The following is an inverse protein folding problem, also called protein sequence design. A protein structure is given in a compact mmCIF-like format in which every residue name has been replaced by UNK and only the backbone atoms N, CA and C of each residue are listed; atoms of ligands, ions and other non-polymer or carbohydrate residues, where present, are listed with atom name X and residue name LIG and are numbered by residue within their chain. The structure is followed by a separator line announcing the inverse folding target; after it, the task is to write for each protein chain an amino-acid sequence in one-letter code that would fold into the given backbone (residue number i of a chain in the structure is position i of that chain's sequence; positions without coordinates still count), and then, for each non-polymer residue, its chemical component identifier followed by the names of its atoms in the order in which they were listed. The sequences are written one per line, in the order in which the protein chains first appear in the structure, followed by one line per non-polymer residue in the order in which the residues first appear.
data_IF_548300637291
#
_entry.id   IF_548300637291
#
_cell.length_a   1.000
_cell.length_b   1.000
_cell.length_c   1.000
_cell.angle_alpha   90.00
_cell.angle_beta   90.00
_cell.angle_gamma   90.00
#
_symmetry.space_group_name_H-M   'P 1'
#
loop_
_entity.id
_entity.type
_entity.pdbx_description
1 polymer ?
#
# COMPACT_ATOMS: atom_id res chain seq x y z
N UNK A 1 3.72 20.31 5.20
CA UNK A 1 3.70 21.31 4.62
C UNK A 1 2.00 21.66 4.44
N UNK A 2 1.53 22.42 5.32
CA UNK A 2 0.03 22.55 5.18
C UNK A 2 -0.25 23.74 4.47
N UNK A 3 -1.30 24.09 3.68
CA UNK A 3 -1.42 24.91 2.85
C UNK A 3 -2.54 26.33 3.90
N UNK A 4 -2.56 27.37 3.19
CA UNK A 4 -3.58 27.98 4.45
C UNK A 4 -4.84 27.55 4.67
N UNK A 5 -5.26 26.74 3.75
CA UNK A 5 -6.94 26.59 3.91
C UNK A 5 -6.68 24.83 4.56
N UNK A 6 -5.92 24.48 5.19
CA UNK A 6 -5.52 23.22 5.81
C UNK A 6 -5.11 21.91 4.81
N UNK A 7 -5.12 21.87 4.08
CA UNK A 7 -4.55 20.98 2.98
C UNK A 7 -3.16 20.96 2.85
N UNK A 8 -2.87 19.13 2.70
CA UNK A 8 -1.50 18.54 2.51
C UNK A 8 -0.95 19.61 1.39
N UNK A 9 -0.14 20.30 1.41
CA UNK A 9 0.47 21.31 0.29
C UNK A 9 1.72 19.71 -0.55
N UNK A 10 0.94 18.66 -1.02
CA UNK A 10 2.06 17.54 -1.42
C UNK A 10 3.28 18.48 -2.30
N UNK A 11 2.91 19.04 -3.15
CA UNK A 11 3.86 19.78 -4.24
C UNK A 11 5.11 20.56 -3.91
N UNK A 12 5.29 21.06 -1.88
CA UNK A 12 6.38 20.76 -1.16
C UNK A 12 6.83 19.68 -0.65
N UNK A 13 6.15 19.24 -0.88
CA UNK A 13 6.91 17.66 -0.01
C UNK A 13 7.65 16.31 -0.99
N UNK A 14 8.92 15.91 -0.93
CA UNK A 14 9.42 14.97 -1.82
C UNK A 14 8.42 13.90 -2.35
N UNK A 15 8.18 12.95 -3.47
CA UNK A 15 7.76 11.87 -3.31
C UNK A 15 8.75 10.98 -2.66
N UNK A 16 7.86 10.21 -1.89
CA UNK A 16 8.73 8.79 -1.55
C UNK A 16 7.89 7.60 -2.05
N UNK A 17 8.91 6.66 -2.14
CA UNK A 17 7.99 5.04 -2.40
C UNK A 17 7.41 5.05 -0.96
N UNK A 18 6.48 4.56 -1.21
CA UNK A 18 5.54 3.91 -0.15
C UNK A 18 5.95 2.28 0.32
N UNK A 19 6.21 2.30 1.95
CA UNK A 19 6.85 1.05 2.17
C UNK A 19 6.25 -0.36 2.19
N UNK A 20 5.23 -0.18 2.22
CA UNK A 20 4.37 -1.36 1.68
C UNK A 20 4.95 -2.15 0.38
N UNK A 21 4.60 -0.84 -0.26
CA UNK A 21 5.12 -1.20 -1.80
C UNK A 21 6.10 -1.23 -2.33
N UNK A 22 7.04 -0.79 -1.50
CA UNK A 22 8.63 -0.99 -1.61
C UNK A 22 8.68 -2.41 -1.54
N UNK A 23 7.70 -3.36 -0.33
CA UNK A 23 8.02 -4.35 -0.50
C UNK A 23 7.21 -5.47 -1.38
N UNK A 24 6.36 -4.96 -2.09
CA UNK A 24 5.69 -5.73 -3.21
C UNK A 24 6.26 -5.53 -4.22
N UNK A 25 7.64 -4.49 -4.35
CA UNK A 25 7.95 -4.39 -5.59
C UNK A 25 9.33 -5.89 -5.51
N UNK A 26 10.07 -5.76 -3.64
CA UNK A 26 11.07 -6.56 -3.38
C UNK A 26 10.02 -8.01 -4.06
N UNK A 27 9.25 -8.41 -3.44
CA UNK A 27 8.25 -9.49 -3.83
C UNK A 27 8.49 -9.77 -5.58
N UNK A 28 7.61 -9.22 -6.15
CA UNK A 28 7.88 -9.25 -7.64
C UNK A 28 8.98 -9.78 -7.79
N UNK A 29 10.65 -8.91 -7.69
CA UNK A 29 11.43 -9.41 -8.29
C UNK A 29 12.49 -10.47 -7.59
N UNK A 30 11.69 -10.97 -6.27
CA UNK A 30 12.07 -12.44 -6.24
C UNK A 30 11.54 -13.63 -6.61
N UNK A 31 10.33 -13.38 -7.73
CA UNK A 31 9.40 -13.74 -8.14
C UNK A 31 10.21 -13.60 -9.56
N UNK A 32 10.35 -12.86 -9.75
CA UNK A 32 11.33 -12.48 -11.10
C UNK A 32 12.57 -13.69 -11.70
N UNK A 33 12.98 -13.52 -10.16
CA UNK A 33 14.87 -13.88 -10.16
C UNK A 33 14.25 -15.71 -9.59
N UNK A 34 13.17 -16.23 -9.74
CA UNK A 34 12.74 -17.59 -9.60
C UNK A 34 12.00 -18.12 -10.95
N UNK A 35 11.30 -16.97 -11.50
CA UNK A 35 10.49 -17.61 -12.86
C UNK A 35 11.25 -16.96 -13.79
N UNK A 36 12.22 -18.01 -14.78
CA UNK A 36 12.62 -17.14 -15.97
C UNK A 36 11.65 -17.11 -17.16
N UNK A 37 12.21 -15.75 -17.77
CA UNK A 37 10.88 -15.23 -18.67
C UNK A 37 10.44 -14.06 -18.30
N UNK A 38 10.39 -14.07 -17.12
CA UNK A 38 9.06 -12.86 -16.55
C UNK A 38 9.54 -11.38 -15.74
N UNK A 39 8.90 -10.41 -16.51
CA UNK A 39 9.09 -9.15 -16.23
C UNK A 39 8.09 -8.93 -15.15
N UNK A 40 8.71 -7.23 -14.87
CA UNK A 40 8.48 -6.66 -13.35
C UNK A 40 7.87 -5.07 -14.15
N UNK A 41 6.60 -4.81 -14.19
CA UNK A 41 6.37 -3.39 -14.58
C UNK A 41 5.50 -2.74 -12.77
N UNK A 42 5.82 -1.31 -13.25
CA UNK A 42 5.56 -0.42 -11.55
C UNK A 42 3.90 -0.13 -12.88
N UNK A 43 2.97 0.29 -11.78
CA UNK A 43 1.88 0.93 -12.08
C UNK A 43 2.04 2.00 -11.13
N UNK A 44 1.75 3.21 -11.05
CA UNK A 44 1.14 4.37 -10.01
C UNK A 44 0.63 5.55 -10.88
N UNK A 45 -0.53 6.21 -10.17
CA UNK A 45 -0.97 7.26 -10.30
C UNK A 45 -1.00 8.36 -9.87
N UNK A 46 -0.18 9.24 -10.57
CA UNK A 46 -0.17 10.53 -9.45
C UNK A 46 0.55 11.60 -11.02
N UNK A 47 1.11 13.00 -9.98
CA UNK A 47 1.24 13.47 -11.20
C UNK A 47 2.54 13.59 -11.95
N UNK A 48 3.45 14.20 -12.85
CA UNK A 48 4.34 13.79 -13.74
C UNK A 48 5.51 13.48 -13.00
N UNK A 49 5.99 13.86 -11.76
CA UNK A 49 6.74 13.53 -10.75
C UNK A 49 6.84 12.28 -9.83
N UNK A 50 5.41 11.59 -10.25
CA UNK A 50 5.33 9.68 -9.83
C UNK A 50 6.55 9.13 -10.70
N UNK A 51 6.86 9.60 -11.99
CA UNK A 51 7.59 9.02 -12.55
C UNK A 51 8.85 8.66 -11.94
N UNK A 52 9.20 9.40 -10.38
CA UNK A 52 10.82 9.18 -10.28
C UNK A 52 10.72 8.24 -9.45
N UNK A 53 9.59 7.87 -8.73
CA UNK A 53 8.85 6.50 -8.14
C UNK A 53 9.13 5.36 -9.29
N UNK A 54 8.79 5.57 -10.73
CA UNK A 54 8.79 3.93 -11.52
C UNK A 54 10.55 4.19 -11.96
N UNK A 55 11.02 5.38 -11.33
CA UNK A 55 13.10 5.01 -11.76
C UNK A 55 13.60 4.69 -10.90
N UNK A 56 13.03 4.50 -9.45
CA UNK A 56 13.69 4.22 -8.47
C UNK A 56 13.35 2.14 -8.76
N UNK A 57 12.22 2.13 -8.64
CA UNK A 57 12.03 1.05 -8.85
C UNK A 57 13.05 0.15 -9.96
N UNK A 58 13.15 1.10 -11.29
CA UNK A 58 14.20 0.62 -12.20
C UNK A 58 15.72 0.30 -11.47
N UNK A 59 16.09 0.98 -10.66
CA UNK A 59 17.06 0.83 -10.12
C UNK A 59 17.79 -0.20 -9.19
N UNK A 60 15.87 -0.71 -8.83
CA UNK A 60 15.95 -2.00 -7.86
C UNK A 60 15.66 -3.30 -8.81
N UNK A 61 15.02 -3.29 -10.06
CA UNK A 61 15.34 -4.69 -10.77
C UNK A 61 13.97 -4.15 -12.11
N UNK A 62 13.09 -3.57 -11.51
CA UNK A 62 11.87 -3.20 -12.45
C UNK A 62 12.44 -3.33 -14.02
N UNK A 63 11.33 -4.11 -14.94
CA UNK A 63 11.85 -3.81 -16.74
C UNK A 63 11.67 -2.44 -17.15
N UNK A 64 10.50 -1.71 -16.72
CA UNK A 64 9.81 -0.61 -16.78
C UNK A 64 9.03 -0.28 -15.74
N UNK A 65 7.35 0.56 -16.54
CA UNK A 65 6.47 1.54 -15.78
C UNK A 65 5.70 2.34 -16.25
N UNK A 66 4.40 2.09 -15.47
CA UNK A 66 3.28 2.82 -16.50
C UNK A 66 3.22 4.14 -15.61
N UNK A 67 2.97 5.17 -15.72
CA UNK A 67 2.16 6.18 -15.54
C UNK A 67 1.13 6.88 -15.44
N UNK A 68 0.12 6.74 -14.73
CA UNK A 68 -1.37 7.06 -15.21
C UNK A 68 -1.64 8.16 -14.76
N UNK A 69 -1.66 9.22 -15.57
CA UNK A 69 -1.51 10.87 -15.02
C UNK A 69 -3.05 11.60 -15.99
N UNK A 70 -3.80 12.13 -15.11
CA UNK A 70 -4.30 13.20 -15.97
C UNK A 70 -5.18 14.31 -14.71
N UNK A 71 -5.23 15.28 -15.41
CA UNK A 71 -6.37 16.08 -14.29
C UNK A 71 -7.29 15.37 -14.08
N UNK A 72 -8.11 14.36 -14.93
CA UNK A 72 -9.17 13.76 -14.83
C UNK A 72 -9.24 12.87 -13.38
N UNK A 73 -8.28 12.50 -12.93
CA UNK A 73 -7.94 11.76 -11.90
C UNK A 73 -7.66 12.26 -10.89
N UNK A 74 -7.47 13.60 -10.52
CA UNK A 74 -7.32 14.44 -10.01
C UNK A 74 -8.38 14.35 -8.41
N UNK A 75 -8.11 14.33 -7.01
CA UNK A 75 -8.99 14.58 -6.58
C UNK A 75 -9.72 13.10 -6.09
N UNK A 76 -9.36 11.92 -6.94
CA UNK A 76 -10.01 10.63 -6.29
C UNK A 76 -9.64 10.18 -5.10
N UNK A 77 -11.29 8.98 -4.57
CA UNK A 77 -11.16 8.41 -3.41
C UNK A 77 -10.15 6.92 -3.90
N UNK A 78 -10.55 5.96 -2.79
CA UNK A 78 -10.05 5.26 -3.10
C UNK A 78 -10.63 4.26 -4.28
N UNK A 79 -12.61 4.56 -4.14
CA UNK A 79 -13.30 3.59 -5.21
C UNK A 79 -12.67 3.85 -6.92
N UNK A 80 -12.82 5.49 -6.83
CA UNK A 80 -12.02 5.84 -8.25
C UNK A 80 -10.64 5.74 -8.65
N UNK A 81 -10.07 5.71 -7.53
CA UNK A 81 -8.06 5.43 -7.79
C UNK A 81 -8.23 3.76 -8.05
N UNK A 82 -8.99 3.06 -7.54
CA UNK A 82 -9.05 1.40 -7.92
C UNK A 82 -9.45 1.52 -9.25
N UNK A 83 -10.61 2.10 -9.58
CA UNK A 83 -11.13 2.37 -11.04
C UNK A 83 -10.28 2.45 -11.59
N UNK A 84 -9.63 3.51 -11.70
CA UNK A 84 -8.69 4.21 -13.01
C UNK A 84 -7.60 3.20 -13.09
N UNK A 85 -7.09 3.01 -12.25
CA UNK A 85 -6.04 1.83 -12.25
C UNK A 85 -6.42 0.19 -12.56
N UNK A 86 -7.45 -0.22 -12.30
CA UNK A 86 -8.20 -1.17 -12.96
C UNK A 86 -8.17 -1.41 -14.53
N UNK A 87 -8.43 -0.17 -14.74
CA UNK A 87 -9.08 0.40 -16.67
C UNK A 87 -7.21 -0.26 -16.90
N UNK A 88 -5.84 0.64 -16.20
CA UNK A 88 -5.27 -0.02 -16.99
C UNK A 88 -4.67 -1.34 -16.97
N UNK A 89 -4.72 -1.60 -15.74
CA UNK A 89 -4.32 -3.34 -15.42
C UNK A 89 -5.34 -3.87 -16.75
N UNK A 90 -6.31 -4.11 -16.84
CA UNK A 90 -6.91 -4.46 -18.26
C UNK A 90 -6.34 -4.68 -19.35
N UNK A 91 -5.53 -3.29 -19.18
CA UNK A 91 -4.78 -3.41 -20.92
C UNK A 91 -3.76 -4.00 -20.86
N UNK A 92 -3.24 -4.14 -19.85
CA UNK A 92 -1.36 -4.29 -19.12
C UNK A 92 -1.60 -5.95 -19.15
N UNK A 93 -2.79 -6.39 -18.53
CA UNK A 93 -3.16 -7.99 -18.42
C UNK A 93 -2.07 -8.73 -17.69
N UNK A 94 -1.80 -8.29 -16.21
CA UNK A 94 -0.80 -9.14 -15.65
C UNK A 94 -0.82 -10.47 -15.32
N UNK A 95 -0.07 -11.25 -15.09
CA UNK A 95 -0.37 -12.28 -14.28
C UNK A 95 -0.96 -12.19 -12.98
N UNK A 96 0.25 -11.50 -12.02
CA UNK A 96 0.32 -11.45 -10.89
C UNK A 96 0.15 -9.93 -10.85
N UNK A 97 -0.70 -9.22 -9.53
CA UNK A 97 -0.41 -7.77 -9.14
C UNK A 97 -0.30 -8.13 -7.77
N UNK A 98 1.03 -6.90 -7.49
CA UNK A 98 1.31 -7.47 -6.05
C UNK A 98 1.58 -6.11 -5.40
N UNK A 99 0.42 -5.67 -4.48
CA UNK A 99 0.70 -4.17 -3.91
C UNK A 99 0.73 -4.69 -2.70
N UNK A 100 1.28 -3.16 -1.68
CA UNK A 100 1.32 -2.91 -0.68
C UNK A 100 0.08 -3.01 0.19
N UNK A 101 -0.16 -4.13 1.53
CA UNK A 101 -1.60 -3.75 1.77
C UNK A 101 -2.10 -2.74 2.36
N UNK A 102 -1.50 -1.50 2.13
CA UNK A 102 -2.31 0.32 2.32
C UNK A 102 -1.16 1.61 2.18
N UNK A 103 -1.33 2.19 1.50
CA UNK A 103 -0.29 3.60 1.58
C UNK A 103 -0.47 4.28 2.77
N UNK A 104 0.87 5.24 2.88
CA UNK A 104 1.16 5.77 4.34
C UNK A 104 -0.15 7.13 4.36
N UNK A 105 -0.49 7.82 3.27
CA UNK A 105 -1.16 8.66 3.24
C UNK A 105 -2.55 8.63 2.96
N UNK A 106 -2.71 7.53 2.64
CA UNK A 106 -4.44 7.21 2.87
C UNK A 106 -4.21 6.35 3.72
N UNK A 107 -4.50 5.33 4.33
CA UNK A 107 -4.10 4.43 5.36
C UNK A 107 -5.39 3.61 5.60
N UNK A 108 -5.97 3.01 4.37
CA UNK A 108 -7.28 2.55 3.87
C UNK A 108 -7.17 1.13 3.82
N UNK A 109 -6.23 0.67 3.23
CA UNK A 109 -5.99 -0.44 2.75
C UNK A 109 -7.22 -1.08 1.94
N UNK A 110 -7.51 -0.34 0.77
CA UNK A 110 -8.48 -0.49 0.22
C UNK A 110 -8.44 -1.00 -1.12
N UNK A 111 -7.25 -0.26 -1.48
CA UNK A 111 -6.77 -0.14 -3.26
C UNK A 111 -6.86 -1.38 -3.66
N UNK A 112 -6.08 -2.47 -3.19
CA UNK A 112 -5.48 -3.68 -3.60
C UNK A 112 -6.81 -4.67 -3.35
N UNK A 113 -7.67 -4.39 -2.61
CA UNK A 113 -9.12 -5.39 -2.31
C UNK A 113 -9.96 -4.83 -3.81
N UNK A 114 -10.51 -3.47 -3.70
CA UNK A 114 -11.21 -3.00 -5.10
C UNK A 114 -10.72 -3.63 -6.45
N UNK A 115 -9.18 -3.41 -6.58
CA UNK A 115 -8.82 -3.50 -7.66
C UNK A 115 -9.00 -5.21 -8.26
N UNK A 116 -8.96 -6.26 -7.33
CA UNK A 116 -9.25 -7.24 -7.57
C UNK A 116 -10.83 -7.34 -7.57
N UNK A 117 -11.96 -7.00 -7.00
CA UNK A 117 -13.39 -7.11 -7.49
C UNK A 117 -13.66 -6.32 -9.02
N UNK A 118 -13.16 -5.24 -9.15
CA UNK A 118 -12.63 -4.57 -10.58
C UNK A 118 -12.61 -5.24 -12.07
N UNK A 119 -11.24 -5.87 -11.09
CA UNK A 119 -10.98 -6.98 -12.53
C UNK A 119 -11.29 -8.50 -12.22
N UNK A 120 -12.30 -8.42 -11.43
CA UNK A 120 -13.20 -10.05 -10.89
C UNK A 120 -11.61 -11.00 -10.96
N UNK A 121 -10.19 -10.93 -10.35
CA UNK A 121 -9.86 -11.70 -10.43
C UNK A 121 -9.86 -12.07 -8.57
N UNK A 122 -9.69 -13.01 -8.14
CA UNK A 122 -9.11 -13.27 -6.65
C UNK A 122 -8.27 -12.46 -5.75
N UNK A 123 -8.43 -12.34 -4.63
CA UNK A 123 -7.96 -11.42 -3.95
C UNK A 123 -7.07 -12.01 -2.72
N UNK A 124 -5.92 -12.34 -2.46
CA UNK A 124 -5.16 -12.39 -1.61
C UNK A 124 -4.63 -11.83 -0.81
N UNK A 125 -4.98 -11.22 0.58
CA UNK A 125 -4.54 -10.18 1.18
C UNK A 125 -3.38 -10.33 2.58
N UNK A 126 -2.75 -9.60 3.04
CA UNK A 126 -1.36 -9.26 4.03
C UNK A 126 -0.74 -10.52 4.02
N UNK A 127 -0.07 -10.81 2.69
CA UNK A 127 0.56 -12.37 2.68
C UNK A 127 2.21 -11.90 3.51
N UNK A 128 2.27 -12.30 3.81
CA UNK A 128 3.68 -12.81 4.85
C UNK A 128 4.99 -13.36 4.36
N UNK A 129 4.18 -14.41 3.36
CA UNK A 129 5.47 -15.00 2.85
C UNK A 129 4.40 -15.58 1.08
N UNK A 130 5.24 -15.73 0.37
CA UNK A 130 4.52 -16.41 -1.28
C UNK A 130 5.24 -17.10 -2.04
N UNK A 131 4.56 -17.92 -2.59
CA UNK A 131 5.06 -19.04 -3.47
C UNK A 131 4.33 -19.33 -4.82
N UNK A 132 4.58 -19.62 -5.63
CA UNK A 132 4.04 -20.12 -6.91
C UNK A 132 4.30 -21.34 -7.44
N UNK A 133 3.61 -22.15 -7.62
CA UNK A 133 3.56 -23.51 -8.05
C UNK A 133 2.23 -23.79 -9.09
N UNK A 134 2.45 -24.06 -9.86
CA UNK A 134 1.54 -25.43 -11.03
C UNK A 134 0.49 -24.32 -11.30
N UNK A 135 1.21 -22.80 -11.67
CA UNK A 135 -0.15 -22.02 -12.28
C UNK A 135 -1.11 -21.38 -11.08
N UNK A 136 -0.67 -21.37 -9.88
CA UNK A 136 -1.45 -21.07 -8.90
C UNK A 136 -0.57 -20.14 -8.10
N UNK A 137 -0.95 -19.47 -7.21
CA UNK A 137 -0.48 -18.76 -5.77
C UNK A 137 -0.94 -19.25 -5.01
N UNK A 138 -0.13 -19.46 -3.55
CA UNK A 138 -0.24 -19.85 -2.24
C UNK A 138 0.66 -18.68 -1.69
N UNK A 139 -0.20 -18.33 -0.45
CA UNK A 139 0.66 -17.18 0.63
C UNK A 139 0.32 -17.94 1.59
N UNK A 140 1.11 -16.91 3.06
CA UNK A 140 0.61 -17.21 4.01
C UNK A 140 0.34 -15.76 4.04
N UNK A 141 -0.99 -15.99 5.03
CA UNK A 141 -1.71 -14.64 5.54
C UNK A 141 -1.39 -14.43 7.25
N UNK A 142 -0.97 -13.26 7.34
CA UNK A 142 -0.97 -13.27 9.11
C UNK A 142 -2.08 -12.35 9.94
N UNK A 143 -2.79 -13.33 10.43
CA UNK A 143 -3.89 -13.29 11.15
C UNK A 143 -3.73 -13.12 13.09
N UNK A 144 -4.89 -12.65 13.66
CA UNK A 144 -4.51 -12.04 15.12
C UNK A 144 -4.15 -13.00 15.99
N UNK A 145 -4.47 -13.98 15.26
CA UNK A 145 -4.49 -15.47 16.56
C UNK A 145 -3.73 -17.12 15.45
N UNK A 146 -3.67 -16.62 14.39
CA UNK A 146 -3.17 -18.19 13.79
C UNK A 146 -2.58 -17.02 12.09
N UNK A 147 -1.80 -18.17 11.19
CA UNK A 147 -1.66 -17.74 9.89
C UNK A 147 -2.62 -18.85 9.27
N UNK A 148 -3.03 -17.99 8.16
CA UNK A 148 -3.94 -18.69 7.41
C UNK A 148 -3.11 -18.92 5.84
N UNK A 149 -2.86 -20.50 5.43
CA UNK A 149 -2.65 -20.60 4.04
C UNK A 149 -3.82 -20.25 3.24
N UNK A 150 -3.56 -19.90 2.02
CA UNK A 150 -4.38 -19.59 0.94
C UNK A 150 -3.74 -19.47 -0.23
N UNK A 151 -4.73 -20.28 -1.09
CA UNK A 151 -4.28 -20.83 -2.59
C UNK A 151 -5.30 -20.28 -3.83
N UNK A 152 -5.22 -19.78 -4.55
CA UNK A 152 -5.85 -19.17 -5.64
C UNK A 152 -5.36 -19.34 -6.98
N UNK A 153 -5.90 -19.72 -8.29
CA UNK A 153 -5.28 -19.49 -9.55
C UNK A 153 -5.24 -18.23 -10.25
N UNK A 154 -4.05 -18.12 -10.81
CA UNK A 154 -3.61 -17.15 -11.66
C UNK A 154 -4.51 -16.51 -12.88
N UNK A 155 -4.33 -15.61 -12.96
CA UNK A 155 -4.02 -14.27 -12.31
C UNK A 155 -4.96 -13.97 -11.03
N UNK A 156 -3.78 -12.97 -10.03
CA UNK A 156 -4.56 -12.91 -9.10
C UNK A 156 -3.77 -11.56 -8.62
N UNK A 157 -4.59 -10.62 -7.32
CA UNK A 157 -4.27 -9.41 -6.81
C UNK A 157 -3.87 -9.84 -5.61
N UNK A 158 -2.62 -10.07 -5.22
CA UNK A 158 -1.97 -9.90 -3.35
C UNK A 158 -1.40 -8.78 -3.44
N UNK A 159 -2.16 -8.38 -1.89
CA UNK A 159 -1.43 -7.66 -0.95
C UNK A 159 -0.19 -8.42 0.28
N UNK A 160 0.89 -7.28 -0.04
CA UNK A 160 1.61 -7.54 1.16
C UNK A 160 2.22 -6.76 2.13
N UNK A 161 2.68 -7.23 3.68
CA UNK A 161 3.07 -6.41 4.40
C UNK A 161 3.96 -6.18 4.71
N UNK A 162 4.60 -5.55 5.25
CA UNK A 162 6.35 -5.16 5.86
C UNK A 162 7.07 -6.20 5.94
N UNK A 163 6.35 -7.18 6.89
CA UNK A 163 7.51 -8.61 7.41
C UNK A 163 7.07 -9.64 5.87
N UNK A 164 7.18 -9.24 4.54
CA UNK A 164 7.11 -10.78 4.12
C UNK A 164 8.62 -10.29 3.51
N UNK A 165 9.29 -9.20 3.02
CA UNK A 165 10.69 -9.49 2.90
C UNK A 165 11.62 -8.08 3.53
N UNK A 166 13.08 -8.27 3.11
CA UNK A 166 13.53 -7.27 3.28
C UNK A 166 14.08 -6.32 2.01
N UNK A 167 13.60 -5.01 1.55
CA UNK A 167 14.08 -4.63 -0.30
C UNK A 167 15.55 -4.50 -0.46
N UNK A 168 15.57 -5.00 -1.72
CA UNK A 168 16.82 -4.84 -2.19
C UNK A 168 17.50 -3.32 -2.28
N UNK A 169 18.51 -3.13 -1.99
CA UNK A 169 19.04 -1.75 -2.57
C UNK A 169 18.93 -1.16 -3.73
N UNK A 170 19.22 0.15 -4.10
CA UNK A 170 19.59 0.29 -5.78
C UNK A 170 20.42 -0.09 -6.28
N UNK A 171 20.48 -0.54 -7.88
CA UNK A 171 21.76 -0.97 -7.97
C UNK A 171 22.78 0.04 -9.15
N UNK A 172 23.54 0.59 -8.95
CA UNK A 172 24.43 1.51 -9.58
C UNK A 172 24.37 1.48 -11.40
N UNK A 173 24.48 0.36 -11.66
CA UNK A 173 24.84 -0.19 -13.16
C UNK A 173 23.14 0.13 -13.96
N UNK A 174 22.24 -0.56 -13.12
CA UNK A 174 20.66 -0.05 -13.30
C UNK A 174 20.12 1.14 -13.71
N UNK A 175 20.83 2.01 -12.75
CA UNK A 175 20.43 3.57 -12.78
C UNK A 175 21.42 4.06 -13.38
N UNK A 176 22.14 3.54 -14.55
CA UNK A 176 22.74 4.53 -15.39
C UNK A 176 21.98 4.03 -16.42
N UNK A 177 21.35 2.59 -16.88
CA UNK A 177 20.31 2.36 -17.48
C UNK A 177 19.17 2.95 -18.04
N UNK A 178 18.22 2.62 -16.70
CA UNK A 178 17.04 3.42 -16.20
C UNK A 178 16.98 4.79 -16.38
N UNK A 179 18.45 5.59 -16.20
CA UNK A 179 18.27 7.37 -16.65
C UNK A 179 18.11 7.47 -18.32
N UNK A 180 18.43 6.12 -18.77
CA UNK A 180 17.88 6.33 -20.23
C UNK A 180 16.17 5.71 -20.58
N UNK A 181 15.77 5.32 -20.14
CA UNK A 181 14.14 4.62 -20.58
C UNK A 181 13.56 5.83 -19.60
N UNK A 182 12.23 6.17 -20.02
CA UNK A 182 11.02 6.88 -20.07
C UNK A 182 9.84 5.88 -19.30
N UNK A 183 9.37 6.14 -18.19
CA UNK A 183 7.78 5.26 -18.22
C UNK A 183 7.20 5.77 -19.14
N UNK A 184 5.92 4.65 -19.00
CA UNK A 184 5.06 5.31 -20.42
C UNK A 184 3.86 5.98 -19.56
N UNK A 185 3.69 6.96 -19.89
CA UNK A 185 2.66 7.24 -19.61
C UNK A 185 1.21 6.90 -20.21
N UNK A 186 0.34 7.23 -19.40
CA UNK A 186 -1.23 6.84 -19.81
C UNK A 186 -2.24 8.28 -19.20
N UNK A 187 -2.61 8.15 -20.19
CA UNK A 187 -3.86 8.97 -19.73
C UNK A 187 -5.15 8.51 -19.61
N UNK A 188 -6.28 9.47 -19.46
CA UNK A 188 -7.95 8.83 -19.44
C UNK A 188 -7.97 8.54 -20.83
N UNK A 189 -7.66 9.33 -22.45
CA UNK A 189 -7.55 9.11 -23.34
C UNK A 189 -7.25 7.59 -24.09
N UNK A 190 -5.94 6.91 -22.85
CA UNK A 190 -5.57 6.02 -23.61
C UNK A 190 -6.15 4.74 -22.98
N UNK A 191 -7.50 5.11 -22.51
CA UNK A 191 -8.08 4.29 -21.38
C UNK A 191 -9.65 4.20 -22.20
N UNK A 192 -9.79 3.21 -23.24
CA UNK A 192 -10.81 3.03 -24.36
C UNK A 192 -12.07 2.23 -23.29
N UNK A 193 -12.02 1.75 -22.27
CA UNK A 193 -13.16 1.64 -21.44
C UNK A 193 -13.36 2.23 -20.00
N UNK A 194 -12.62 3.29 -20.24
CA UNK A 194 -12.95 4.09 -18.78
C UNK A 194 -14.16 5.12 -18.93
N UNK A 195 -14.82 5.15 -17.68
CA UNK A 195 -16.18 5.60 -17.94
C UNK A 195 -15.51 7.25 -16.94
N UNK A 196 -15.68 8.12 -17.64
CA UNK A 196 -15.42 9.77 -16.73
C UNK A 196 -15.95 10.17 -15.66
N UNK A 197 -17.77 9.39 -15.40
CA UNK A 197 -17.96 9.18 -14.44
C UNK A 197 -17.80 8.51 -13.18
N UNK A 198 -17.06 7.36 -13.28
CA UNK A 198 -16.05 6.96 -12.09
C UNK A 198 -14.53 7.36 -11.69
N UNK A 199 -13.97 8.58 -12.14
CA UNK A 199 -13.09 9.29 -11.85
C UNK A 199 -12.63 10.45 -11.28
N UNK A 200 -11.26 10.50 -10.78
CA UNK A 200 -11.31 11.65 -10.24
C UNK A 200 -12.37 12.26 -8.98
N UNK A 201 -12.59 13.50 -8.34
CA UNK A 201 -13.19 14.04 -7.79
C UNK A 201 -14.60 13.93 -8.07
N UNK A 202 -15.47 13.53 -9.45
CA UNK A 202 -16.48 13.07 -9.42
C UNK A 202 -16.83 12.05 -9.48
N UNK A 203 -15.89 10.94 -9.71
CA UNK A 203 -16.43 9.18 -9.17
C UNK A 203 -15.91 9.36 -7.93
N UNK A 204 -15.86 10.03 -7.23
CA UNK A 204 -15.62 9.68 -5.50
C UNK A 204 -16.75 9.75 -4.79
N UNK A 205 -17.43 9.00 -4.16
CA UNK A 205 -18.24 8.83 -3.20
C UNK A 205 -17.87 9.97 -1.71
N UNK A 206 -16.55 9.44 -1.66
CA UNK A 206 -15.80 10.51 -0.58
C UNK A 206 -15.33 11.27 -0.72
N UNK A 207 -15.43 12.45 0.12
CA UNK A 207 -14.73 14.23 0.10
C UNK A 207 -13.76 14.59 1.18
N UNK A 208 -12.85 14.99 1.05
CA UNK A 208 -12.31 15.47 2.52
C UNK A 208 -13.19 16.96 2.53
N UNK A 209 -13.61 16.79 4.16
CA UNK A 209 -14.30 17.71 3.89
C UNK A 209 -13.24 18.90 4.92
N UNK A 210 -12.50 18.42 5.67
CA UNK A 210 -11.60 19.22 6.95
C UNK A 210 -10.63 18.30 7.04
N UNK A 211 -9.10 18.71 7.15
CA UNK A 211 -7.92 18.38 7.69
C UNK A 211 -7.45 19.38 8.89
N UNK A 212 -7.12 18.51 10.17
CA UNK A 212 -6.44 19.37 11.22
C UNK A 212 -5.60 18.45 11.74
N UNK A 213 -4.51 19.14 12.56
CA UNK A 213 -3.91 18.29 13.49
C UNK A 213 -4.13 17.97 14.76
N UNK A 214 -4.41 16.79 15.15
CA UNK A 214 -5.05 16.89 16.65
C UNK A 214 -4.32 16.91 17.52
N UNK A 215 -4.48 17.92 18.48
CA UNK A 215 -4.09 18.23 19.69
C UNK A 215 -4.05 17.57 21.24
N UNK A 216 -2.88 16.55 20.74
CA UNK A 216 -3.33 15.28 21.55
C UNK A 216 -2.88 15.61 23.49
N UNK A 217 -3.44 15.91 24.10
CA UNK A 217 -2.36 16.18 25.67
C UNK A 217 -2.72 15.33 26.11
N UNK A 218 -1.67 14.81 26.70
CA UNK A 218 -1.10 13.69 27.01
C UNK A 218 -1.41 13.97 28.63
N UNK A 219 -1.93 13.20 29.73
CA UNK A 219 -1.87 13.61 31.18
C UNK A 219 -1.61 12.68 31.35
N UNK A 220 0.08 12.69 31.98
CA UNK A 220 0.86 11.98 32.48
C UNK A 220 1.24 11.57 34.16
N UNK A 221 0.51 10.42 34.69
CA UNK A 221 0.72 10.84 36.20
C UNK A 221 1.89 9.77 36.33
N UNK A 222 2.79 10.00 37.21
CA UNK A 222 3.75 9.67 37.76
C UNK A 222 3.65 9.40 39.31
N UNK A 223 3.93 7.59 39.52
CA UNK A 223 3.43 6.89 40.54
C UNK A 223 5.27 6.49 41.18
N UNK A 224 4.95 6.59 42.51
CA UNK A 224 6.47 6.76 43.21
C UNK A 224 6.63 5.13 43.10
N UNK A 225 7.95 4.89 42.72
CA UNK A 225 8.41 3.21 42.47
C UNK A 225 8.93 2.96 43.70
N UNK A 226 9.28 3.44 44.81
CA UNK A 226 9.76 3.07 46.06
C UNK A 226 9.63 2.43 46.84
N UNK A 227 8.24 2.05 46.88
CA UNK A 227 7.41 0.68 47.21
C UNK A 227 6.88 0.03 45.91
N UNK A 228 7.39 -0.95 45.69
CA UNK A 228 6.45 -1.55 44.86
C UNK A 228 5.26 -1.93 45.02
N UNK A 229 4.83 -2.49 45.75
CA UNK A 229 3.00 -2.64 45.93
C UNK A 229 2.09 -1.82 46.07
N UNK A 230 2.46 -0.70 46.77
CA UNK A 230 1.74 0.92 46.63
C UNK A 230 1.86 1.68 44.87
N UNK A 231 3.21 1.27 44.19
CA UNK A 231 2.48 1.54 43.04
C UNK A 231 1.65 0.44 42.47
N UNK A 232 2.43 -0.17 42.45
CA UNK A 232 1.23 -1.28 41.66
C UNK A 232 -0.58 -1.11 41.76
N UNK A 233 -0.65 -0.64 42.97
CA UNK A 233 -2.13 -0.59 43.51
C UNK A 233 -2.62 0.76 43.26
N UNK A 234 -1.43 1.51 43.11
CA UNK A 234 -1.71 2.71 42.57
C UNK A 234 -2.47 2.72 40.85
N UNK A 235 -1.62 2.27 40.27
CA UNK A 235 -1.31 2.27 39.02
C UNK A 235 -2.60 1.35 38.94
N UNK A 236 -3.50 0.00 39.38
CA UNK A 236 -4.51 -0.31 39.03
C UNK A 236 -5.98 0.47 39.35
N UNK A 237 -5.63 1.01 40.73
CA UNK A 237 -6.97 2.12 40.69
C UNK A 237 -6.97 3.11 40.19
N UNK A 238 -5.74 3.66 39.15
CA UNK A 238 -5.99 4.31 38.25
C UNK A 238 -6.43 3.87 36.57
N UNK A 239 -6.14 2.43 35.99
CA UNK A 239 -6.50 1.94 35.31
C UNK A 239 -8.13 1.56 35.52
N UNK A 240 -8.59 1.21 36.60
CA UNK A 240 -10.34 0.85 36.90
C UNK A 240 -10.97 2.21 36.63
N UNK A 241 -10.31 3.40 37.39
CA UNK A 241 -10.85 4.90 37.36
C UNK A 241 -11.25 5.49 36.06
N UNK A 242 -9.64 4.69 34.78
CA UNK A 242 -10.17 5.14 33.52
C UNK A 242 -10.83 3.79 32.39
N UNK A 243 -11.71 3.05 33.06
CA UNK A 243 -12.07 1.68 32.71
C UNK A 243 -11.51 0.88 31.78
N UNK A 244 -10.59 1.04 32.34
CA UNK A 244 -9.70 -0.31 31.25
C UNK A 244 -9.38 -1.09 32.23
N UNK A 245 -10.65 -2.26 31.98
CA UNK A 245 -10.63 -3.74 32.52
C UNK A 245 -8.86 -4.25 31.73
N UNK A 246 -8.73 -5.55 32.53
CA UNK A 246 -7.75 -6.14 33.04
C UNK A 246 -8.01 -7.59 32.98
N UNK A 247 -9.70 -7.86 33.16
CA UNK A 247 -10.26 -8.76 32.45
C UNK A 247 -9.63 -9.97 31.17
N UNK A 248 -9.47 -10.94 31.08
CA UNK A 248 -8.64 -11.47 30.31
C UNK A 248 -7.09 -11.19 29.69
N UNK A 249 -6.56 -10.98 30.10
CA UNK A 249 -4.91 -11.30 30.00
C UNK A 249 -4.52 -11.93 30.48
N UNK A 250 -4.96 -12.82 31.56
CA UNK A 250 -4.81 -14.13 32.21
C UNK A 250 -4.69 -15.76 31.32
N UNK A 251 -5.27 -15.48 30.48
CA UNK A 251 -6.07 -17.04 30.15
C UNK A 251 -4.78 -17.47 29.03
N UNK A 252 -3.63 -17.16 28.85
CA UNK A 252 -2.42 -17.16 27.06
C UNK A 252 -1.28 -17.20 28.17
N UNK A 253 -1.09 -18.47 29.01
CA UNK A 253 0.93 -18.04 29.67
C UNK A 253 0.56 -20.27 29.22
#
# INVERSE_FOLDING_TARGET
AMKADGAVNRAALPAIFNPEDLNALEQALTIKDMCEGSTVYILTMGPLRAADIIRDAMFRGADGGYLLTDRAFAGADTLATSYALSRALAEIKPDIIVAGRQAIDGDTAQVGPMLAEHLGLPQLTCACAITIEDGAIRIRQEGERAYLVLRAPLPAVVTVVKAINEPRLPNVMRKLQANRMQPQTLTADDLPALDPDCIGLHGSPTKVSRTFVPVRTKQTVRIDGAQPEAAVASLLAQLDAAHISLEGVGDHV
#
